data_IF_797089201976
#
_entry.id   IF_797089201976
#
_cell.length_a   1.000
_cell.length_b   1.000
_cell.length_c   1.000
_cell.angle_alpha   90.00
_cell.angle_beta   90.00
_cell.angle_gamma   90.00
#
_symmetry.space_group_name_H-M   'P 1'
#
loop_
_entity.id
_entity.type
_entity.pdbx_description
1 polymer ?
#
# COMPACT_ATOMS: atom_id res chain seq x y z
N UNK A 1 -38.36 -21.23 14.82
CA UNK A 1 -38.58 -19.73 15.19
C UNK A 1 -36.84 -19.06 15.56
N UNK A 2 -35.99 -19.39 15.23
CA UNK A 2 -34.82 -19.08 15.88
C UNK A 2 -34.39 -18.07 14.59
N UNK A 3 -35.03 -18.69 12.99
CA UNK A 3 -34.64 -17.70 11.97
C UNK A 3 -34.96 -16.12 12.14
N UNK A 4 -36.18 -16.19 12.22
CA UNK A 4 -37.10 -14.36 12.18
C UNK A 4 -35.62 -13.34 12.98
N UNK A 5 -35.12 -13.71 14.17
CA UNK A 5 -35.05 -12.99 15.18
C UNK A 5 -33.64 -12.51 14.75
N UNK A 6 -32.98 -13.22 13.81
CA UNK A 6 -31.59 -12.91 13.29
C UNK A 6 -31.78 -12.13 12.03
N UNK A 7 -32.29 -12.36 11.37
CA UNK A 7 -32.93 -11.79 10.23
C UNK A 7 -33.54 -10.04 10.88
N UNK A 8 -34.20 -9.96 11.59
CA UNK A 8 -34.39 -8.72 12.17
C UNK A 8 -33.41 -8.33 12.97
N UNK A 9 -32.03 -8.78 13.65
CA UNK A 9 -31.01 -8.66 13.63
C UNK A 9 -29.94 -7.60 12.57
N UNK A 10 -29.92 -8.43 11.44
CA UNK A 10 -29.71 -8.19 10.15
C UNK A 10 -30.29 -6.80 9.75
N UNK A 11 -30.97 -6.67 10.09
CA UNK A 11 -32.05 -5.89 9.24
C UNK A 11 -32.01 -4.76 9.75
N UNK A 12 -31.76 -4.42 11.50
CA UNK A 12 -31.87 -3.11 12.39
C UNK A 12 -29.86 -2.78 12.13
N UNK A 13 -28.97 -3.57 11.64
CA UNK A 13 -28.05 -3.04 11.26
C UNK A 13 -27.83 -2.86 9.59
N UNK A 14 -29.08 -2.57 8.81
CA UNK A 14 -28.98 -2.56 7.50
C UNK A 14 -28.03 -3.58 6.23
N UNK A 15 -27.88 -4.91 7.05
CA UNK A 15 -27.25 -5.70 6.02
C UNK A 15 -28.22 -6.75 5.40
N UNK A 16 -29.34 -6.87 5.43
CA UNK A 16 -30.49 -8.15 5.31
C UNK A 16 -32.08 -7.58 4.39
N UNK A 17 -32.42 -6.64 4.67
CA UNK A 17 -33.49 -5.74 4.34
C UNK A 17 -33.22 -4.28 3.58
N UNK A 18 -33.64 -4.43 2.33
CA UNK A 18 -34.21 -3.26 1.48
C UNK A 18 -35.17 -2.35 1.77
N UNK A 19 -35.01 -1.88 3.65
CA UNK A 19 -35.90 -0.90 3.89
C UNK A 19 -35.66 0.30 3.52
N UNK A 20 -36.67 1.11 2.84
CA UNK A 20 -36.62 2.32 2.19
C UNK A 20 -36.62 3.32 3.52
N UNK A 21 -36.70 2.75 4.32
CA UNK A 21 -37.13 4.40 5.66
C UNK A 21 -36.70 4.06 6.83
N UNK A 22 -35.19 3.47 6.93
CA UNK A 22 -34.84 3.61 8.50
C UNK A 22 -33.21 3.69 8.63
N UNK A 23 -32.19 3.16 7.83
CA UNK A 23 -30.91 2.95 8.29
C UNK A 23 -29.80 3.53 6.93
N UNK A 24 -29.63 4.90 6.69
CA UNK A 24 -28.51 5.32 5.96
C UNK A 24 -27.95 6.56 6.22
N UNK A 25 -29.02 7.25 7.00
CA UNK A 25 -28.95 8.56 7.22
C UNK A 25 -28.09 8.95 8.77
N UNK A 26 -29.06 7.77 9.64
CA UNK A 26 -28.21 7.99 11.21
C UNK A 26 -27.41 7.26 11.63
N UNK A 27 -26.60 6.68 10.76
CA UNK A 27 -25.02 5.92 11.09
C UNK A 27 -24.09 7.03 10.34
N UNK A 28 -23.46 7.46 11.57
CA UNK A 28 -22.21 8.25 10.83
C UNK A 28 -20.92 7.17 9.76
N UNK A 29 -20.42 7.89 8.96
CA UNK A 29 -19.90 6.80 8.01
C UNK A 29 -18.47 6.05 8.76
N UNK A 30 -18.32 6.62 10.07
CA UNK A 30 -17.25 5.88 10.95
C UNK A 30 -18.04 5.17 11.32
N UNK A 31 -19.07 4.47 11.96
CA UNK A 31 -19.84 3.47 12.46
C UNK A 31 -20.55 2.76 11.97
N UNK A 32 -20.87 2.81 10.19
CA UNK A 32 -20.90 2.01 9.53
C UNK A 32 -19.43 1.47 9.13
N UNK A 33 -18.53 2.21 8.87
CA UNK A 33 -16.96 1.11 9.20
C UNK A 33 -16.48 0.07 10.39
N UNK A 34 -17.62 0.28 11.10
CA UNK A 34 -17.24 -0.49 12.13
C UNK A 34 -18.04 -1.63 12.05
N UNK A 35 -18.99 -1.45 11.92
CA UNK A 35 -20.32 -2.45 11.04
C UNK A 35 -19.33 -3.30 10.13
N UNK A 36 -18.91 -2.94 9.20
CA UNK A 36 -18.45 -3.38 8.31
C UNK A 36 -16.91 -3.78 8.43
N UNK A 37 -16.27 -3.85 9.24
CA UNK A 37 -15.03 -4.22 9.78
C UNK A 37 -15.27 -5.83 10.73
N UNK A 38 -16.60 -5.38 11.55
CA UNK A 38 -17.11 -6.80 12.33
C UNK A 38 -17.24 -7.98 11.63
N UNK A 39 -16.55 -9.00 11.87
CA UNK A 39 -16.39 -10.48 10.85
C UNK A 39 -17.58 -11.23 11.94
N UNK A 40 -18.51 -10.71 13.09
CA UNK A 40 -18.92 -11.63 13.46
C UNK A 40 -20.56 -12.10 13.01
N UNK A 41 -21.00 -11.29 11.76
CA UNK A 41 -22.12 -11.10 10.83
C UNK A 41 -21.89 -11.83 9.75
N UNK A 42 -20.35 -12.23 9.20
CA UNK A 42 -20.10 -12.88 8.24
C UNK A 42 -21.01 -14.36 7.95
N UNK A 43 -20.58 -15.10 8.93
CA UNK A 43 -21.34 -16.53 9.21
C UNK A 43 -22.53 -16.22 9.15
N UNK A 44 -23.47 -15.30 9.90
CA UNK A 44 -24.62 -15.00 9.80
C UNK A 44 -25.44 -14.94 8.38
N UNK A 45 -25.04 -14.03 7.82
CA UNK A 45 -25.65 -13.02 6.30
C UNK A 45 -25.42 -14.25 5.57
N UNK A 46 -24.06 -15.18 5.20
CA UNK A 46 -23.45 -15.90 4.52
C UNK A 46 -24.35 -17.28 4.40
N UNK A 47 -25.07 -17.76 5.25
CA UNK A 47 -25.54 -18.84 6.04
C UNK A 47 -27.36 -18.56 5.83
N UNK A 48 -27.37 -17.23 5.75
CA UNK A 48 -29.12 -16.90 5.27
C UNK A 48 -28.65 -16.77 3.67
N UNK A 49 -27.59 -16.58 3.09
CA UNK A 49 -27.32 -16.42 1.60
C UNK A 49 -27.34 -18.18 0.84
N UNK A 50 -26.75 -18.89 1.62
CA UNK A 50 -26.73 -20.19 0.97
C UNK A 50 -28.21 -21.26 1.34
N UNK A 51 -28.94 -20.91 2.22
CA UNK A 51 -30.16 -21.21 2.46
C UNK A 51 -30.66 -21.18 1.10
N UNK A 52 -30.89 -19.61 0.24
CA UNK A 52 -31.49 -19.95 -1.24
C UNK A 52 -30.56 -20.16 -2.53
N UNK A 53 -29.39 -21.07 -2.42
CA UNK A 53 -29.05 -21.84 -3.32
C UNK A 53 -29.93 -22.64 -4.40
N UNK A 54 -29.88 -22.20 -5.54
CA UNK A 54 -30.88 -23.25 -6.95
C UNK A 54 -29.81 -24.67 -7.05
N UNK A 55 -30.20 -24.89 -7.72
CA UNK A 55 -29.72 -25.99 -8.37
C UNK A 55 -28.21 -26.33 -9.32
N UNK A 56 -28.22 -24.89 -9.57
CA UNK A 56 -27.03 -24.42 -10.09
C UNK A 56 -25.90 -23.99 -9.58
N UNK A 57 -26.13 -23.87 -7.82
CA UNK A 57 -25.16 -23.34 -7.31
C UNK A 57 -24.98 -21.90 -7.25
N UNK A 58 -26.12 -21.21 -7.52
CA UNK A 58 -26.08 -20.05 -7.85
C UNK A 58 -26.94 -19.57 -6.20
N UNK A 59 -26.22 -18.23 -5.89
CA UNK A 59 -27.04 -17.91 -4.40
C UNK A 59 -27.82 -16.85 -4.88
N UNK A 60 -29.15 -16.95 -4.15
CA UNK A 60 -30.03 -15.85 -3.86
C UNK A 60 -29.52 -14.54 -3.20
N UNK A 61 -29.78 -13.40 -3.94
CA UNK A 61 -28.95 -12.13 -3.14
C UNK A 61 -29.95 -11.15 -3.33
N UNK A 62 -31.84 -11.36 -3.22
CA UNK A 62 -32.81 -10.55 -3.53
C UNK A 62 -33.00 -9.95 -2.27
N UNK A 63 -32.78 -10.51 -1.06
CA UNK A 63 -32.62 -9.30 0.24
C UNK A 63 -32.09 -9.02 0.82
N UNK A 64 -30.65 -8.98 0.03
CA UNK A 64 -29.56 -8.72 0.34
C UNK A 64 -29.71 -7.35 0.31
N UNK A 65 -28.76 -6.11 0.98
CA UNK A 65 -29.12 -4.78 0.92
C UNK A 65 -27.59 -4.35 0.13
N UNK A 66 -27.64 -3.15 -0.19
CA UNK A 66 -26.30 -2.30 -0.97
C UNK A 66 -25.53 -2.65 0.25
N UNK A 67 -25.41 -2.86 1.40
CA UNK A 67 -24.49 -2.57 2.47
C UNK A 67 -24.45 -4.02 2.61
N UNK A 68 -24.99 -5.00 2.90
CA UNK A 68 -24.81 -6.30 2.73
C UNK A 68 -24.02 -6.75 1.90
N UNK A 69 -24.14 -6.62 0.13
CA UNK A 69 -23.37 -6.82 -0.44
C UNK A 69 -21.91 -6.14 -0.15
N UNK A 70 -21.74 -5.11 0.42
CA UNK A 70 -20.41 -4.64 0.54
C UNK A 70 -19.72 -4.97 1.31
N UNK A 71 -20.52 -6.07 2.76
CA UNK A 71 -19.83 -6.26 3.77
C UNK A 71 -19.63 -8.13 3.17
N UNK A 72 -20.26 -8.68 2.19
CA UNK A 72 -20.00 -9.66 1.74
C UNK A 72 -18.94 -9.77 0.81
N UNK A 73 -18.62 -9.00 -0.09
CA UNK A 73 -17.60 -8.03 -0.85
C UNK A 73 -16.19 -8.02 -0.56
N UNK A 74 -16.00 -7.51 1.46
CA UNK A 74 -15.24 -7.06 1.42
C UNK A 74 -14.47 -8.71 2.66
N UNK A 75 -15.20 -9.31 2.82
CA UNK A 75 -14.68 -10.70 3.83
C UNK A 75 -15.06 -11.93 2.46
N UNK A 76 -15.47 -11.86 1.39
CA UNK A 76 -15.45 -13.08 0.16
C UNK A 76 -14.17 -13.90 0.59
N UNK A 77 -12.95 -13.11 0.39
CA UNK A 77 -11.82 -13.50 0.37
C UNK A 77 -10.97 -13.98 1.79
N UNK A 78 -11.88 -14.95 2.85
CA UNK A 78 -11.82 -14.79 4.46
C UNK A 78 -10.37 -15.34 4.87
N UNK A 79 -9.38 -14.13 5.64
CA UNK A 79 -8.36 -14.29 5.84
C UNK A 79 -7.60 -14.16 5.20
N UNK A 80 -7.35 -13.56 4.16
CA UNK A 80 -6.56 -13.19 3.09
C UNK A 80 -6.38 -11.73 3.10
N UNK A 81 -7.71 -10.92 3.32
CA UNK A 81 -7.78 -9.62 2.74
C UNK A 81 -7.17 -8.54 4.16
N UNK A 82 -6.45 -8.13 4.38
CA UNK A 82 -6.20 -7.17 5.73
C UNK A 82 -7.30 -6.15 6.15
N UNK A 83 -7.08 -5.98 7.31
CA UNK A 83 -8.17 -4.85 7.67
C UNK A 83 -8.66 -3.79 6.89
N UNK A 84 -6.88 -3.04 6.71
CA UNK A 84 -6.36 -1.58 6.47
C UNK A 84 -7.33 -1.80 4.89
N UNK A 85 -7.30 -3.25 4.16
CA UNK A 85 -7.10 -3.03 2.80
C UNK A 85 -9.12 -3.34 2.69
N UNK A 86 -9.95 -3.85 3.99
CA UNK A 86 -11.55 -3.59 4.22
C UNK A 86 -11.89 -2.19 4.65
N UNK A 87 -11.19 -1.75 5.49
CA UNK A 87 -11.66 -0.32 5.96
C UNK A 87 -11.58 0.35 4.39
N UNK A 88 -10.20 0.40 3.94
CA UNK A 88 -10.13 1.59 2.27
C UNK A 88 -11.56 1.09 1.61
N UNK A 89 -11.63 -0.21 1.26
CA UNK A 89 -13.16 -0.42 0.46
C UNK A 89 -13.78 -0.44 0.51
N UNK A 90 -14.45 -0.65 2.11
CA UNK A 90 -15.55 -0.22 2.44
C UNK A 90 -15.99 1.45 2.35
N UNK A 91 -14.66 2.50 2.59
CA UNK A 91 -14.99 3.51 2.92
C UNK A 91 -15.19 3.97 1.30
N UNK A 92 -14.92 3.64 0.03
CA UNK A 92 -14.88 4.14 -1.28
C UNK A 92 -15.98 3.28 -1.71
N UNK A 93 -16.72 2.35 -1.65
CA UNK A 93 -17.99 1.63 -1.83
C UNK A 93 -19.19 2.42 -0.87
N UNK A 94 -19.18 2.70 0.67
CA UNK A 94 -20.17 3.69 1.10
C UNK A 94 -20.02 5.14 0.38
N UNK A 95 -19.35 5.73 -0.08
CA UNK A 95 -18.93 7.28 -0.55
C UNK A 95 -19.83 6.48 -1.90
N UNK A 96 -19.97 5.52 -2.57
CA UNK A 96 -20.88 5.21 -3.96
C UNK A 96 -22.04 5.40 -3.52
N UNK A 97 -23.03 4.71 -2.60
CA UNK A 97 -23.84 4.13 -1.99
C UNK A 97 -24.75 5.71 -1.63
N UNK A 98 -23.67 6.54 -0.65
CA UNK A 98 -23.72 7.79 -0.05
C UNK A 98 -24.11 8.93 -1.65
N UNK A 99 -23.94 8.64 -2.63
CA UNK A 99 -23.56 9.48 -4.11
C UNK A 99 -25.26 9.10 -4.23
N UNK A 100 -25.47 8.25 -4.72
CA UNK A 100 -26.95 7.63 -5.04
C UNK A 100 -28.19 8.23 -4.38
N UNK A 101 -27.70 7.68 -3.06
CA UNK A 101 -29.10 8.36 -1.82
C UNK A 101 -29.05 9.49 -1.54
N UNK A 102 -28.15 10.42 -2.04
CA UNK A 102 -28.53 11.92 -2.32
C UNK A 102 -29.44 12.40 -3.62
N UNK A 103 -29.12 11.37 -4.35
CA UNK A 103 -29.96 11.58 -6.00
C UNK A 103 -31.10 10.53 -5.35
N UNK A 104 -31.73 10.43 -4.59
CA UNK A 104 -32.58 9.50 -4.31
C UNK A 104 -32.56 8.08 -5.16
N UNK A 105 -31.91 7.00 -4.91
CA UNK A 105 -31.57 6.30 -5.57
C UNK A 105 -30.56 5.39 -4.60
N UNK A 106 -32.17 4.41 -3.61
CA UNK A 106 -31.52 3.64 -2.45
C UNK A 106 -30.97 1.95 -2.65
N UNK A 107 -31.38 1.81 -4.17
CA UNK A 107 -30.87 0.16 -4.92
C UNK A 107 -30.36 0.46 -5.88
N UNK A 108 -28.56 0.06 -6.14
CA UNK A 108 -27.95 -0.21 -6.76
C UNK A 108 -28.56 -0.96 -7.83
N UNK A 109 -29.63 -1.99 -7.71
CA UNK A 109 -29.63 -2.96 -8.84
C UNK A 109 -30.70 -2.05 -10.13
N UNK A 110 -31.44 -1.20 -9.52
CA UNK A 110 -31.98 0.08 -10.63
C UNK A 110 -31.26 0.51 -11.14
N UNK A 111 -29.61 1.26 -10.66
CA UNK A 111 -29.27 2.17 -11.80
C UNK A 111 -28.85 1.68 -12.89
N UNK A 112 -28.53 2.29 -13.84
CA UNK A 112 -28.40 2.63 -15.61
C UNK A 112 -27.00 2.94 -15.82
N UNK A 113 -26.49 2.70 -16.78
CA UNK A 113 -25.09 2.90 -17.37
C UNK A 113 -24.99 4.61 -17.46
N UNK A 114 -25.75 5.12 -17.82
CA UNK A 114 -25.73 6.75 -17.72
C UNK A 114 -25.69 7.27 -16.42
N UNK A 115 -26.12 6.68 -15.20
CA UNK A 115 -26.04 6.86 -13.70
C UNK A 115 -24.45 6.61 -13.68
N UNK A 116 -23.95 5.81 -13.84
CA UNK A 116 -22.81 5.38 -13.53
C UNK A 116 -21.90 6.03 -14.45
N UNK A 117 -21.89 7.11 -15.60
CA UNK A 117 -21.34 7.62 -15.92
C UNK A 117 -21.55 8.97 -15.33
N UNK A 118 -22.60 9.24 -15.10
CA UNK A 118 -22.38 10.65 -14.30
C UNK A 118 -22.13 10.83 -13.25
N UNK A 119 -21.86 9.39 -12.26
CA UNK A 119 -21.06 9.34 -10.83
C UNK A 119 -19.49 9.51 -11.58
N UNK A 120 -18.99 8.67 -12.43
CA UNK A 120 -17.65 8.99 -12.72
C UNK A 120 -17.40 10.45 -13.10
N UNK A 121 -18.06 11.22 -13.78
CA UNK A 121 -18.15 12.36 -13.88
C UNK A 121 -18.06 13.29 -12.60
N UNK A 122 -18.96 13.59 -11.37
CA UNK A 122 -18.73 13.63 -10.76
C UNK A 122 -17.61 13.37 -9.31
N UNK A 123 -17.12 11.92 -9.55
CA UNK A 123 -15.53 11.88 -9.14
C UNK A 123 -14.28 12.30 -9.83
N UNK A 124 -14.36 12.69 -11.01
CA UNK A 124 -13.32 13.21 -11.85
C UNK A 124 -13.19 14.39 -11.59
N UNK A 125 -14.57 15.59 -10.92
CA UNK A 125 -14.90 17.01 -10.08
C UNK A 125 -14.44 16.93 -8.89
N UNK A 126 -14.64 15.94 -8.36
CA UNK A 126 -14.54 16.00 -6.89
C UNK A 126 -12.74 16.02 -6.45
N UNK A 127 -12.37 14.86 -7.45
CA UNK A 127 -11.05 14.65 -6.88
C UNK A 127 -9.87 15.14 -7.92
N UNK A 128 -9.00 15.71 -7.83
CA UNK A 128 -8.00 16.59 -8.52
C UNK A 128 -7.05 15.57 -8.87
N UNK A 129 -6.55 14.70 -8.28
CA UNK A 129 -5.46 13.55 -8.11
C UNK A 129 -6.42 12.15 -8.77
N UNK A 130 -5.79 12.39 -10.61
CA UNK A 130 -6.02 10.59 -11.79
C UNK A 130 -5.79 9.87 -10.30
N UNK A 131 -4.89 9.51 -9.96
CA UNK A 131 -4.20 8.14 -9.00
C UNK A 131 -5.31 8.04 -7.62
N UNK A 132 -6.22 9.33 -7.17
CA UNK A 132 -7.26 8.59 -6.30
C UNK A 132 -8.78 8.47 -7.18
N UNK A 133 -8.54 9.05 -8.13
CA UNK A 133 -9.85 8.76 -9.11
C UNK A 133 -9.43 6.98 -9.87
N UNK A 134 -8.22 6.95 -10.29
CA UNK A 134 -8.36 6.06 -10.69
C UNK A 134 -8.35 4.55 -9.50
N UNK A 135 -8.26 4.88 -8.33
CA UNK A 135 -8.00 3.84 -7.03
C UNK A 135 -9.59 3.41 -6.94
N UNK A 136 -10.13 4.78 -6.94
CA UNK A 136 -11.50 4.48 -6.56
C UNK A 136 -12.26 3.56 -7.65
N UNK A 137 -11.95 4.33 -8.86
CA UNK A 137 -12.61 2.99 -9.86
C UNK A 137 -12.44 1.87 -9.81
N UNK A 138 -11.67 1.57 -9.92
CA UNK A 138 -10.94 0.12 -9.66
C UNK A 138 -11.69 -0.73 -8.84
N UNK A 139 -11.51 0.00 -7.41
CA UNK A 139 -12.28 -0.66 -6.41
C UNK A 139 -13.85 -1.05 -6.52
N UNK A 140 -14.48 0.22 -7.03
CA UNK A 140 -15.89 0.21 -7.41
C UNK A 140 -16.07 -1.11 -8.53
N UNK A 141 -15.25 -0.37 -9.57
CA UNK A 141 -15.63 -1.69 -10.99
C UNK A 141 -15.27 -3.42 -10.66
N UNK A 142 -14.25 -3.55 -9.59
CA UNK A 142 -14.03 -4.99 -9.01
C UNK A 142 -15.23 -5.43 -7.80
N UNK A 143 -16.15 -4.04 -7.25
CA UNK A 143 -17.15 -4.51 -6.48
C UNK A 143 -18.29 -4.94 -7.17
N UNK A 144 -18.56 -4.03 -8.59
CA UNK A 144 -19.76 -4.44 -9.40
C UNK A 144 -19.85 -5.15 -10.43
N UNK A 145 -18.53 -5.77 -10.31
CA UNK A 145 -18.57 -6.64 -11.21
C UNK A 145 -18.56 -7.94 -10.82
N UNK A 146 -18.39 -8.17 -9.53
CA UNK A 146 -18.52 -9.42 -8.32
C UNK A 146 -19.97 -8.99 -8.21
N UNK A 147 -20.80 -8.51 -7.71
CA UNK A 147 -22.29 -8.38 -8.11
C UNK A 147 -22.82 -8.58 -9.37
N UNK A 148 -22.48 -8.31 -10.21
CA UNK A 148 -22.95 -8.61 -11.57
C UNK A 148 -22.87 -10.65 -11.89
N UNK A 149 -21.38 -10.72 -11.57
CA UNK A 149 -21.38 -12.63 -11.69
C UNK A 149 -21.96 -13.61 -10.46
N UNK A 150 -22.27 -12.69 -9.49
CA UNK A 150 -23.46 -13.17 -8.65
C UNK A 150 -24.91 -12.78 -8.84
N UNK A 151 -25.03 -12.89 -10.00
CA UNK A 151 -26.44 -12.33 -10.28
C UNK A 151 -27.18 -11.44 -9.28
N UNK A 152 -26.40 -10.79 -8.34
CA UNK A 152 -26.84 -9.50 -7.82
C UNK A 152 -27.79 -8.22 -8.48
N UNK A 153 -26.68 -7.99 -9.60
CA UNK A 153 -26.78 -6.93 -10.81
C UNK A 153 -27.66 -7.70 -11.94
N UNK A 154 -28.62 -7.28 -12.67
CA UNK A 154 -28.93 -8.04 -14.04
C UNK A 154 -27.97 -7.50 -15.21
N UNK A 155 -27.15 -6.88 -14.93
CA UNK A 155 -26.58 -6.06 -16.33
C UNK A 155 -25.05 -5.60 -15.10
N UNK A 156 -23.96 -5.38 -16.48
CA UNK A 156 -22.83 -5.00 -15.87
C UNK A 156 -22.46 -3.71 -16.12
N UNK A 157 -22.59 -2.92 -14.79
CA UNK A 157 -22.48 -1.72 -14.29
C UNK A 157 -21.56 -1.41 -14.57
N UNK A 158 -20.11 -1.75 -14.86
CA UNK A 158 -18.77 -1.42 -15.26
C UNK A 158 -18.38 -0.52 -16.22
N UNK A 159 -19.81 -0.98 -17.58
CA UNK A 159 -19.37 -0.70 -18.80
C UNK A 159 -19.61 1.05 -18.46
N UNK A 160 -20.16 1.55 -17.57
CA UNK A 160 -20.59 2.85 -17.61
C UNK A 160 -19.29 3.39 -16.88
N UNK A 161 -18.22 2.77 -16.25
CA UNK A 161 -16.72 3.09 -15.88
C UNK A 161 -15.87 3.37 -16.75
N UNK A 162 -15.27 4.49 -17.37
CA UNK A 162 -13.88 4.26 -17.97
C UNK A 162 -12.63 4.50 -17.55
N UNK A 163 -11.93 3.70 -17.56
CA UNK A 163 -10.48 2.99 -16.80
C UNK A 163 -9.76 5.12 -16.93
N UNK A 164 -9.10 5.13 -15.62
CA UNK A 164 -8.51 6.39 -15.52
C UNK A 164 -6.93 6.01 -15.91
N UNK A 165 -7.03 6.75 -17.56
CA UNK A 165 -5.08 6.43 -18.13
C UNK A 165 -4.61 7.17 -17.18
N UNK A 166 -3.73 6.21 -16.41
CA UNK A 166 -2.71 7.10 -15.83
C UNK A 166 -1.77 7.20 -16.76
N UNK A 167 -1.49 8.54 -17.19
CA UNK A 167 -0.09 8.74 -17.89
C UNK A 167 1.34 8.42 -16.86
N UNK A 168 1.69 7.35 -17.46
CA UNK A 168 3.23 7.16 -16.75
C UNK A 168 4.11 8.54 -17.02
N UNK A 169 3.83 9.47 -17.81
CA UNK A 169 4.52 10.84 -17.29
C UNK A 169 4.31 11.71 -16.30
N UNK A 170 3.58 11.12 -15.46
CA UNK A 170 2.61 11.95 -14.13
C UNK A 170 3.77 11.01 -12.61
N UNK A 171 4.38 10.53 -13.30
CA UNK A 171 4.93 9.49 -11.90
C UNK A 171 6.12 10.00 -11.67
N UNK A 172 5.58 11.04 -10.25
CA UNK A 172 7.67 12.13 -10.13
C UNK A 172 8.57 11.40 -10.18
N UNK A 173 8.96 12.34 -10.74
CA UNK A 173 10.90 11.83 -10.98
C UNK A 173 11.15 11.16 -8.69
N UNK A 174 11.71 10.64 -8.64
CA UNK A 174 12.09 9.81 -7.05
C UNK A 174 13.57 9.77 -7.38
N UNK A 175 14.03 10.09 -8.65
CA UNK A 175 15.81 10.04 -7.90
C UNK A 175 16.47 11.31 -7.16
N UNK A 176 17.11 10.78 -5.96
CA UNK A 176 18.00 11.42 -5.23
C UNK A 176 19.36 11.21 -5.99
N UNK A 177 20.31 12.24 -5.63
CA UNK A 177 21.81 12.72 -6.46
C UNK A 177 22.00 12.14 -4.81
N UNK A 178 23.73 11.26 -5.33
CA UNK A 178 24.31 10.70 -4.32
C UNK A 178 24.46 12.48 -3.63
N UNK A 179 25.26 13.39 -4.21
CA UNK A 179 25.72 14.39 -3.36
C UNK A 179 24.27 15.27 -2.53
N UNK A 180 23.41 15.04 -2.88
CA UNK A 180 21.76 15.38 -2.28
C UNK A 180 21.82 14.90 -0.90
N UNK A 181 21.87 13.57 -0.92
CA UNK A 181 21.92 12.61 -0.21
C UNK A 181 23.05 13.08 1.19
N UNK A 182 24.31 12.84 0.35
CA UNK A 182 25.88 13.07 1.10
C UNK A 182 25.78 13.97 1.83
N UNK A 183 24.99 15.85 1.18
CA UNK A 183 24.81 16.93 2.07
C UNK A 183 23.66 16.73 3.10
N UNK A 184 22.72 16.04 2.65
CA UNK A 184 21.63 15.29 4.02
C UNK A 184 22.21 14.64 4.99
N UNK A 185 23.21 13.85 5.04
CA UNK A 185 23.51 13.44 5.83
C UNK A 185 24.42 13.84 6.97
N UNK A 186 25.11 15.21 6.38
CA UNK A 186 26.27 15.77 6.73
C UNK A 186 25.17 16.97 7.66
N UNK A 187 24.13 17.42 6.93
CA UNK A 187 23.04 18.10 7.93
C UNK A 187 22.84 17.39 9.04
N UNK A 188 22.81 16.14 9.28
CA UNK A 188 22.14 15.32 10.58
C UNK A 188 23.21 14.45 11.72
N UNK A 189 24.97 15.67 11.03
CA UNK A 189 25.96 15.17 11.44
C UNK A 189 26.21 15.17 13.95
N UNK A 190 25.01 16.33 13.83
CA UNK A 190 24.67 16.40 15.60
C UNK A 190 23.96 15.60 15.43
N UNK A 191 23.27 15.16 14.85
CA UNK A 191 21.73 14.09 15.50
C UNK A 191 21.89 12.55 14.88
N UNK A 192 22.76 11.67 15.36
CA UNK A 192 23.40 10.66 15.44
C UNK A 192 21.67 9.22 14.78
N UNK A 193 20.54 9.88 15.49
CA UNK A 193 19.26 9.09 15.59
C UNK A 193 18.82 9.39 13.88
N UNK A 194 19.19 10.66 13.84
CA UNK A 194 18.26 10.90 12.36
C UNK A 194 18.91 10.54 11.00
N UNK A 195 20.39 10.76 11.29
CA UNK A 195 21.65 10.67 10.74
C UNK A 195 21.70 8.93 10.21
N UNK A 196 21.37 8.60 11.21
CA UNK A 196 21.87 6.63 11.64
C UNK A 196 20.64 6.17 10.04
N UNK A 197 19.11 6.81 10.85
CA UNK A 197 17.90 6.30 10.21
C UNK A 197 17.76 6.65 8.39
N UNK A 198 18.72 7.88 8.34
CA UNK A 198 18.71 8.02 7.13
C UNK A 198 19.52 6.95 5.95
N UNK A 199 20.38 6.97 6.87
CA UNK A 199 22.03 6.24 6.10
C UNK A 199 21.02 4.81 6.23
N UNK A 200 20.65 4.16 6.72
CA UNK A 200 19.97 3.03 7.05
C UNK A 200 18.71 2.85 5.89
N UNK A 201 17.86 3.55 5.58
CA UNK A 201 16.79 3.66 4.58
C UNK A 201 17.82 3.60 3.22
N UNK A 202 18.55 3.93 2.90
CA UNK A 202 19.39 4.60 1.95
C UNK A 202 20.33 3.35 1.56
N UNK A 203 20.71 2.52 2.41
CA UNK A 203 21.95 1.63 2.19
C UNK A 203 21.36 0.10 2.57
N UNK A 204 20.24 0.06 3.13
CA UNK A 204 19.56 -1.44 3.39
C UNK A 204 18.32 -1.36 2.60
N UNK A 205 17.63 -0.95 1.79
CA UNK A 205 16.89 -0.55 1.35
C UNK A 205 14.86 -0.77 2.30
N UNK A 206 15.28 -1.32 3.45
CA UNK A 206 14.18 -1.31 4.26
C UNK A 206 13.08 -0.54 4.05
N UNK A 207 11.81 -0.97 4.04
CA UNK A 207 10.72 0.25 4.51
C UNK A 207 10.30 0.66 5.85
N UNK A 208 10.12 1.44 5.80
CA UNK A 208 9.65 1.89 7.15
C UNK A 208 9.44 0.67 8.76
N UNK A 209 8.00 -0.14 7.65
CA UNK A 209 7.46 -1.16 8.48
C UNK A 209 8.63 -1.77 8.63
N UNK A 210 9.59 -2.50 8.11
CA UNK A 210 10.51 -3.14 8.26
C UNK A 210 11.57 -2.67 9.40
N UNK A 211 11.50 -1.39 9.16
CA UNK A 211 12.49 -0.68 10.76
C UNK A 211 11.55 -0.96 11.68
N UNK A 212 10.70 -0.40 11.87
CA UNK A 212 9.75 -0.28 13.00
C UNK A 212 9.31 -1.72 14.03
N UNK A 213 9.25 -3.09 12.86
CA UNK A 213 8.99 -4.03 13.80
C UNK A 213 9.65 -4.56 14.48
N UNK A 214 11.39 -4.96 14.44
CA UNK A 214 12.36 -5.96 14.36
C UNK A 214 12.71 -5.01 16.18
N UNK A 215 13.45 -5.77 17.07
CA UNK A 215 13.73 -5.72 18.55
C UNK A 215 15.26 -5.55 18.52
N UNK A 216 15.96 -5.52 19.36
CA UNK A 216 17.39 -5.38 19.44
C UNK A 216 17.97 -7.05 18.94
N UNK A 217 17.13 -7.81 19.76
CA UNK A 217 17.63 -9.05 19.68
C UNK A 217 17.54 -9.56 18.25
N UNK A 218 16.86 -8.92 17.47
CA UNK A 218 17.05 -9.28 15.93
C UNK A 218 17.74 -9.13 14.85
N UNK A 219 18.73 -8.29 15.65
CA UNK A 219 20.41 -7.79 15.33
C UNK A 219 21.25 -9.08 15.42
N UNK A 220 22.02 -9.29 14.75
CA UNK A 220 23.11 -9.99 14.68
C UNK A 220 24.28 -9.63 13.86
N UNK A 221 25.79 -10.62 14.25
CA UNK A 221 26.68 -10.34 13.37
C UNK A 221 26.99 -11.75 12.63
N UNK A 222 27.16 -12.00 11.33
CA UNK A 222 27.40 -12.90 10.71
C UNK A 222 28.69 -13.11 10.78
N UNK A 223 29.57 -14.27 11.27
CA UNK A 223 30.44 -14.66 11.57
C UNK A 223 31.27 -15.09 10.37
N UNK A 224 30.67 -15.71 9.55
CA UNK A 224 31.33 -16.06 8.12
C UNK A 224 31.31 -15.19 7.40
N UNK A 225 30.58 -13.74 6.78
CA UNK A 225 29.90 -12.71 6.01
C UNK A 225 30.75 -11.56 6.65
N UNK A 226 31.06 -11.57 7.87
CA UNK A 226 31.75 -10.68 8.79
C UNK A 226 31.08 -9.10 8.59
N UNK A 227 29.97 -9.46 8.90
CA UNK A 227 28.76 -8.52 8.64
C UNK A 227 27.66 -8.02 9.69
N UNK A 228 27.19 -7.35 9.93
CA UNK A 228 26.22 -6.98 10.71
C UNK A 228 24.51 -7.25 10.10
N UNK A 229 23.31 -7.87 10.82
CA UNK A 229 22.06 -8.13 9.78
C UNK A 229 21.30 -7.96 10.75
N UNK A 230 19.93 -7.48 10.07
CA UNK A 230 19.12 -7.22 11.52
C UNK A 230 17.92 -8.28 10.58
N UNK A 231 17.19 -9.21 11.42
CA UNK A 231 16.15 -9.78 10.55
C UNK A 231 14.94 -9.26 11.14
N UNK A 232 14.01 -9.28 9.97
CA UNK A 232 12.48 -8.04 10.31
C UNK A 232 11.50 -8.86 9.13
N UNK A 233 10.51 -8.80 9.71
CA UNK A 233 9.03 -9.06 8.99
C UNK A 233 8.59 -8.63 7.57
N UNK A 234 8.59 -9.27 6.80
CA UNK A 234 8.21 -8.75 5.58
C UNK A 234 6.39 -8.35 5.42
N UNK A 235 5.83 -7.68 4.53
CA UNK A 235 4.51 -7.58 4.51
C UNK A 235 3.74 -8.85 4.10
N UNK A 236 4.04 -9.68 3.69
CA UNK A 236 3.50 -11.47 3.41
C UNK A 236 4.07 -12.40 4.64
N UNK A 237 4.36 -11.60 5.67
CA UNK A 237 4.74 -12.84 6.87
C UNK A 237 6.00 -13.41 6.70
N UNK A 238 6.72 -13.28 5.34
CA UNK A 238 7.77 -13.72 5.28
C UNK A 238 9.42 -12.87 5.95
N UNK A 239 9.92 -13.44 6.01
CA UNK A 239 11.50 -12.65 6.86
C UNK A 239 12.48 -12.64 6.11
N UNK A 240 13.14 -11.57 6.25
CA UNK A 240 14.33 -10.66 5.29
C UNK A 240 15.18 -10.69 6.39
N UNK A 241 16.83 -10.69 5.81
CA UNK A 241 17.98 -10.43 6.73
C UNK A 241 18.41 -9.14 6.00
N UNK A 242 18.28 -8.19 6.34
CA UNK A 242 19.00 -6.72 5.82
C UNK A 242 20.00 -6.63 6.79
N UNK A 243 21.31 -6.21 5.45
CA UNK A 243 22.71 -5.98 6.24
C UNK A 243 22.94 -4.38 6.18
N UNK A 244 23.08 -4.70 7.55
CA UNK A 244 23.42 -3.37 8.32
C UNK A 244 25.05 -2.82 7.89
N UNK A 245 25.14 -1.70 7.82
CA UNK A 245 26.68 -0.96 7.22
C UNK A 245 27.11 -0.98 8.98
N UNK A 246 28.70 -0.90 8.61
CA UNK A 246 28.55 -0.51 10.31
C UNK A 246 28.68 0.51 10.71
N UNK A 247 28.81 2.01 9.74
CA UNK A 247 28.67 2.35 9.95
C UNK A 247 26.56 3.41 10.43
N UNK A 248 25.87 2.82 9.94
CA UNK A 248 24.72 2.37 10.68
C UNK A 248 24.58 1.96 12.01
N UNK A 249 25.24 1.06 12.19
CA UNK A 249 25.41 0.43 13.56
C UNK A 249 26.01 1.34 14.32
N UNK A 250 27.41 2.01 14.38
CA UNK A 250 28.29 2.87 15.18
C UNK A 250 26.85 4.06 15.46
N UNK A 251 26.53 4.38 14.43
CA UNK A 251 24.76 5.50 14.75
C UNK A 251 24.29 5.14 15.97
N UNK A 252 23.56 4.18 15.52
CA UNK A 252 22.55 3.42 15.95
C UNK A 252 23.20 2.99 17.34
N UNK A 253 24.24 2.26 17.89
CA UNK A 253 24.63 2.28 19.24
C UNK A 253 25.02 4.18 19.90
N UNK A 254 25.64 4.77 19.23
CA UNK A 254 25.46 5.99 19.71
C UNK A 254 24.15 6.60 20.13
N UNK A 255 23.18 6.51 19.17
CA UNK A 255 22.04 6.73 19.76
C UNK A 255 21.14 5.84 20.67
N UNK A 256 21.96 4.55 21.22
CA UNK A 256 20.89 3.96 22.34
C UNK A 256 21.79 4.24 23.49
N UNK A 257 23.25 4.23 22.85
CA UNK A 257 23.88 5.20 24.10
C UNK A 257 23.15 6.66 25.23
N UNK A 258 22.76 7.31 24.29
CA UNK A 258 22.34 8.40 24.87
C UNK A 258 20.68 8.31 25.00
N UNK A 259 20.25 7.25 25.03
CA UNK A 259 19.30 6.70 25.76
C UNK A 259 19.27 5.45 26.79
N UNK A 260 20.48 5.81 27.45
CA UNK A 260 20.59 5.01 28.56
C UNK A 260 20.62 3.44 28.23
N UNK A 261 19.82 2.80 27.11
CA UNK A 261 19.84 1.63 26.77
C UNK A 261 21.47 0.74 26.35
N UNK A 262 21.33 -0.65 26.50
CA UNK A 262 22.25 -1.69 26.43
C UNK A 262 22.47 -1.41 24.91
N UNK A 263 24.09 -1.43 24.29
CA UNK A 263 24.49 -1.83 22.90
C UNK A 263 25.15 -2.83 22.44
N UNK A 264 25.55 -3.47 23.26
CA UNK A 264 25.95 -4.96 23.40
C UNK A 264 24.82 -5.62 22.45
N UNK A 265 25.21 -6.39 21.54
CA UNK A 265 24.70 -6.90 20.51
C UNK A 265 23.49 -8.65 21.87
N UNK A 266 22.61 -8.41 22.04
CA UNK A 266 21.76 -9.21 23.50
C UNK A 266 20.57 -9.74 22.47
N UNK A 267 20.48 -11.54 22.35
CA UNK A 267 19.37 -11.75 21.98
C UNK A 267 17.96 -12.12 22.90
N UNK A 268 18.38 -11.70 24.24
CA UNK A 268 16.97 -11.48 25.23
C UNK A 268 16.54 -10.05 24.97
N UNK A 269 17.46 -9.33 24.03
CA UNK A 269 17.25 -7.69 24.51
C UNK A 269 15.54 -7.25 23.71
N UNK A 270 14.43 -7.09 24.35
CA UNK A 270 13.24 -6.73 23.32
C UNK A 270 12.88 -5.20 23.42
N UNK A 271 14.04 -4.57 23.10
CA UNK A 271 13.97 -3.10 23.13
C UNK A 271 13.90 -3.03 21.46
N UNK A 272 12.99 -1.95 20.89
CA UNK A 272 12.90 -1.87 19.65
C UNK A 272 14.22 -1.62 18.79
N UNK A 273 14.72 -2.46 17.59
CA UNK A 273 15.93 -1.92 16.97
C UNK A 273 16.04 -0.85 16.61
N UNK A 274 14.84 0.09 16.53
CA UNK A 274 14.56 2.11 16.06
C UNK A 274 14.02 2.44 16.94
N UNK A 275 14.32 3.30 18.36
CA UNK A 275 13.64 3.24 19.30
C UNK A 275 13.35 4.62 19.25
N UNK A 276 12.30 5.03 19.49
CA UNK A 276 11.75 6.49 19.91
C UNK A 276 12.88 7.01 20.83
N UNK A 277 12.38 8.91 21.25
CA UNK A 277 13.04 9.78 21.95
C UNK A 277 12.99 9.01 23.27
N UNK A 278 12.07 8.26 23.21
CA UNK A 278 11.87 7.65 24.79
C UNK A 278 12.00 5.91 24.84
N UNK A 279 12.84 5.63 24.64
CA UNK A 279 13.26 4.24 24.31
C UNK A 279 12.34 3.28 23.79
N UNK A 280 10.65 4.08 23.35
CA UNK A 280 9.81 3.25 22.71
C UNK A 280 9.57 2.80 21.32
N UNK A 281 8.56 1.82 20.86
CA UNK A 281 8.59 1.88 19.56
C UNK A 281 7.86 2.63 19.12
N UNK A 282 8.50 2.77 17.51
CA UNK A 282 7.83 4.03 16.67
C UNK A 282 6.33 3.57 16.39
N UNK A 283 4.72 3.99 16.28
CA UNK A 283 4.38 3.74 15.20
C UNK A 283 4.15 3.69 13.49
N UNK A 284 4.00 3.13 12.87
CA UNK A 284 4.42 3.16 11.47
C UNK A 284 4.29 4.86 10.65
N UNK A 285 3.01 5.32 11.60
CA UNK A 285 2.43 6.92 11.50
C UNK A 285 3.18 7.54 11.83
N UNK A 286 4.09 7.56 13.00
CA UNK A 286 5.23 8.45 13.62
C UNK A 286 5.77 8.66 13.06
N UNK A 287 6.85 7.41 12.56
CA UNK A 287 8.20 7.15 12.33
C UNK A 287 7.68 8.23 10.42
N UNK A 288 6.60 7.30 9.90
CA UNK A 288 6.64 8.50 8.91
C UNK A 288 6.67 9.83 8.41
N UNK A 289 5.96 10.12 10.12
CA UNK A 289 5.85 11.67 9.76
C UNK A 289 7.21 12.64 10.21
N UNK A 290 8.19 11.55 11.38
CA UNK A 290 9.36 12.24 11.64
C UNK A 290 9.65 11.88 10.40
N UNK A 291 10.33 11.12 9.03
CA UNK A 291 10.97 11.04 8.41
C UNK A 291 10.94 12.38 7.58
N UNK A 292 9.29 12.44 7.21
CA UNK A 292 8.55 13.58 6.32
C UNK A 292 8.91 15.02 6.32
N UNK A 293 9.12 15.45 7.76
CA UNK A 293 9.67 16.15 8.59
C UNK A 293 11.07 16.76 8.32
N UNK A 294 11.78 15.54 8.89
CA UNK A 294 13.31 15.87 8.77
C UNK A 294 13.63 15.66 7.32
N UNK A 295 13.22 15.32 6.61
CA UNK A 295 13.98 14.92 5.01
C UNK A 295 13.42 16.24 4.82
N UNK A 296 11.89 17.11 4.75
CA UNK A 296 11.81 18.46 4.60
C UNK A 296 13.12 19.35 5.25
N UNK A 297 13.60 19.31 6.39
CA UNK A 297 14.40 20.11 7.38
C UNK A 297 15.29 20.12 6.25
N UNK A 298 16.24 18.95 6.19
CA UNK A 298 17.24 19.44 5.06
C UNK A 298 17.20 18.97 3.53
N UNK A 299 15.89 19.79 3.46
CA UNK A 299 16.01 20.11 1.94
C UNK A 299 15.65 19.25 0.89
N UNK A 300 15.87 17.93 1.29
CA UNK A 300 16.26 16.75 0.46
C UNK A 300 15.14 16.59 -0.59
N UNK A 301 15.81 16.85 -2.02
CA UNK A 301 14.75 16.66 -3.29
C UNK A 301 15.32 15.81 -4.14
N UNK A 302 14.34 15.29 -4.79
CA UNK A 302 14.64 14.66 -6.33
C UNK A 302 15.29 15.45 -7.00
N UNK A 303 16.28 14.90 -8.26
CA UNK A 303 16.95 16.23 -9.49
C UNK A 303 15.90 16.82 -9.83
N UNK A 304 14.46 16.31 -9.90
CA UNK A 304 13.12 17.28 -10.58
C UNK A 304 12.58 18.29 -9.50
N UNK A 305 13.03 18.50 -8.36
CA UNK A 305 12.98 19.40 -7.36
C UNK A 305 11.59 18.66 -6.57
N UNK A 306 11.24 17.49 -6.70
CA UNK A 306 10.22 17.10 -6.04
C UNK A 306 10.85 16.66 -4.28
N UNK A 307 9.89 16.80 -3.05
CA UNK A 307 9.91 16.76 -1.72
C UNK A 307 10.61 15.10 -1.97
N UNK A 308 11.56 14.40 -1.10
CA UNK A 308 12.05 13.25 -1.04
C UNK A 308 10.87 12.72 0.15
N UNK A 309 11.07 11.11 0.21
CA UNK A 309 10.19 10.59 1.16
C UNK A 309 10.75 9.25 1.35
N UNK A 310 10.75 8.90 2.57
CA UNK A 310 11.41 7.24 2.44
C UNK A 310 11.20 6.26 1.12
N UNK A 311 10.09 6.47 0.62
CA UNK A 311 9.98 5.06 -0.58
C UNK A 311 10.94 5.52 -1.49
N UNK A 312 11.87 6.94 -1.72
CA UNK A 312 12.33 7.75 -2.30
C UNK A 312 14.01 7.26 -2.20
N UNK A 313 14.12 6.97 -0.75
CA UNK A 313 15.31 6.26 -0.47
C UNK A 313 15.64 5.18 -0.63
N UNK A 314 14.73 4.08 -0.72
CA UNK A 314 14.45 2.76 -1.46
C UNK A 314 14.46 2.33 -2.65
N UNK A 315 14.28 3.30 -3.48
CA UNK A 315 14.66 4.16 -4.86
C UNK A 315 16.10 4.21 -5.45
N UNK A 316 16.25 4.91 -4.62
CA UNK A 316 18.13 5.22 -4.49
C UNK A 316 18.99 4.09 -4.13
N UNK A 317 18.15 3.12 -3.75
CA UNK A 317 19.63 2.24 -2.64
C UNK A 317 19.34 1.45 -3.84
N UNK A 318 17.96 0.98 -4.98
CA UNK A 318 18.19 -0.09 -6.13
C UNK A 318 18.54 0.65 -6.96
N UNK A 319 18.74 1.88 -7.59
CA UNK A 319 19.50 2.67 -8.45
C UNK A 319 21.04 2.31 -7.98
N UNK A 320 21.40 2.54 -7.22
CA UNK A 320 22.64 3.02 -6.68
C UNK A 320 23.23 1.45 -6.34
N UNK A 321 22.99 0.06 -5.90
CA UNK A 321 23.12 -1.28 -6.52
C UNK A 321 23.35 -1.46 -7.91
N UNK A 322 22.38 -0.78 -8.83
CA UNK A 322 22.51 -1.78 -9.96
C UNK A 322 23.22 -0.86 -10.67
N UNK A 323 23.65 0.51 -10.59
CA UNK A 323 24.93 0.93 -11.22
C UNK A 323 26.63 0.96 -10.89
N UNK A 324 25.97 0.31 -9.63
CA UNK A 324 27.24 -0.74 -8.78
C UNK A 324 27.17 -1.79 -9.33
N UNK A 325 26.59 -2.26 -10.09
CA UNK A 325 26.80 -3.87 -10.68
C UNK A 325 25.89 -5.09 -9.92
N UNK A 326 25.17 -4.82 -9.30
CA UNK A 326 23.96 -5.56 -9.02
C UNK A 326 23.45 -6.11 -10.19
N UNK A 327 23.04 -7.59 -10.34
CA UNK A 327 22.03 -7.97 -11.00
C UNK A 327 20.04 -7.33 -10.88
N UNK A 328 19.78 -6.94 -11.90
CA UNK A 328 18.25 -6.82 -11.56
C UNK A 328 17.32 -8.14 -10.25
N UNK A 329 17.78 -9.56 -10.71
CA UNK A 329 17.32 -10.12 -9.99
C UNK A 329 18.15 -10.48 -8.73
N UNK A 330 19.17 -9.53 -8.28
CA UNK A 330 19.79 -9.55 -7.08
C UNK A 330 19.25 -8.56 -6.22
N UNK A 331 18.52 -7.13 -6.58
CA UNK A 331 17.87 -6.40 -6.14
C UNK A 331 16.17 -6.55 -5.94
N UNK A 332 15.87 -7.51 -7.27
CA UNK A 332 14.50 -7.94 -6.36
C UNK A 332 14.79 -9.30 -5.17
N UNK A 333 15.40 -9.88 -5.09
CA UNK A 333 15.55 -10.49 -3.90
C UNK A 333 15.81 -9.96 -2.77
N UNK A 334 16.49 -8.60 -2.64
CA UNK A 334 16.71 -7.83 -1.60
C UNK A 334 15.71 -7.04 -1.10
N UNK A 335 15.37 -6.39 -1.84
CA UNK A 335 14.30 -5.81 -1.88
C UNK A 335 12.73 -6.51 -1.90
N UNK A 336 12.54 -7.56 -1.48
CA UNK A 336 11.87 -9.00 -1.58
C UNK A 336 10.18 -8.84 -2.41
N UNK A 337 10.59 -8.15 -3.97
CA UNK A 337 9.88 -8.37 -4.95
C UNK A 337 9.20 -9.67 -5.89
N UNK A 338 7.67 -9.52 -5.64
CA UNK A 338 7.23 -10.60 -6.28
C UNK A 338 7.83 -11.03 -7.58
N UNK A 339 8.25 -10.07 -8.64
CA UNK A 339 8.66 -10.43 -9.47
C UNK A 339 9.23 -9.30 -10.18
N UNK A 340 10.45 -9.52 -11.05
CA UNK A 340 11.93 -8.49 -11.36
C UNK A 340 10.73 -7.65 -12.58
N UNK A 341 9.35 -7.87 -12.83
CA UNK A 341 9.12 -6.68 -13.25
C UNK A 341 8.72 -5.13 -11.97
N UNK A 342 8.56 -5.40 -10.98
CA UNK A 342 8.59 -4.04 -9.93
C UNK A 342 9.86 -3.70 -9.48
N UNK A 343 10.98 -4.74 -10.20
CA UNK A 343 12.02 -3.98 -9.70
C UNK A 343 12.32 -2.91 -11.25
N UNK A 344 12.19 -3.84 -12.18
CA UNK A 344 12.34 -3.52 -13.55
C UNK A 344 11.17 -1.46 -14.08
N UNK A 345 10.40 -1.43 -12.98
CA UNK A 345 9.66 -0.24 -13.15
C UNK A 345 10.61 0.24 -12.15
N UNK A 346 11.43 0.02 -10.86
CA UNK A 346 11.89 0.82 -10.41
C UNK A 346 13.72 1.26 -11.03
N UNK A 347 13.98 0.78 -11.97
CA UNK A 347 14.78 0.82 -12.63
C UNK A 347 14.43 1.54 -14.13
N UNK A 348 13.40 1.81 -14.47
CA UNK A 348 12.78 1.64 -15.90
C UNK A 348 13.14 2.68 -17.20
N UNK A 349 14.60 3.76 -16.12
CA UNK A 349 14.96 4.45 -16.92
C UNK A 349 16.51 4.57 -16.99
N UNK A 350 17.32 3.65 -16.19
CA UNK A 350 18.54 3.21 -16.26
C UNK A 350 18.04 2.05 -17.38
N UNK A 351 17.09 1.08 -17.54
CA UNK A 351 16.69 -0.12 -18.07
C UNK A 351 16.56 0.76 -19.44
N UNK A 352 16.16 1.65 -20.01
CA UNK A 352 16.10 2.77 -21.12
C UNK A 352 17.37 2.84 -21.85
N UNK A 353 18.23 3.16 -21.27
CA UNK A 353 19.80 3.16 -21.52
C UNK A 353 20.78 2.18 -21.88
N UNK A 354 20.09 1.01 -20.93
CA UNK A 354 21.60 -0.27 -21.31
C UNK A 354 20.35 -0.67 -22.27
N UNK A 355 19.33 -0.95 -22.51
CA UNK A 355 18.61 -1.23 -23.63
C UNK A 355 18.74 -1.12 -24.88
N UNK A 356 18.98 0.72 -25.25
CA UNK A 356 19.19 1.03 -26.31
C UNK A 356 19.05 0.43 -27.34
N UNK A 357 18.79 -0.46 -28.23
CA UNK A 357 18.68 -0.89 -29.39
C UNK A 357 19.72 -0.50 -29.98
N UNK A 358 20.27 0.69 -30.70
CA UNK A 358 21.25 1.56 -31.28
C UNK A 358 22.53 1.13 -31.38
N UNK A 359 22.90 0.47 -29.60
CA UNK A 359 23.94 -0.32 -29.51
C UNK A 359 24.19 -1.46 -30.27
N UNK A 360 23.09 -2.00 -30.56
CA UNK A 360 23.17 -3.67 -31.65
C UNK A 360 23.27 -3.07 -33.20
N UNK A 361 22.71 -1.76 -33.39
CA UNK A 361 22.26 -1.44 -34.56
C UNK A 361 23.82 -0.93 -35.04
N UNK A 362 24.53 -2.11 -36.19
CA UNK A 362 25.64 -1.55 -37.27
C UNK A 362 25.53 -1.70 -38.40
N UNK A 363 25.58 -0.89 -39.06
CA UNK A 363 25.68 -0.47 -40.57
C UNK A 363 27.48 -1.28 -41.24
N UNK A 364 27.17 -2.36 -41.81
CA UNK A 364 28.27 -3.09 -42.36
C UNK A 364 28.61 -1.73 -43.29
N UNK A 365 30.21 -1.71 -43.37
CA UNK A 365 31.05 -0.60 -44.68
C UNK A 365 30.74 0.87 -43.74
N UNK A 366 30.61 0.94 -42.98
CA UNK A 366 30.43 2.42 -42.16
C UNK A 366 30.88 2.62 -40.95
N UNK A 367 32.39 3.40 -41.28
CA UNK A 367 33.12 3.42 -39.67
C UNK A 367 32.75 4.35 -39.78
N UNK A 368 31.80 5.06 -39.46
CA UNK A 368 31.75 6.55 -38.33
C UNK A 368 32.31 7.95 -39.44
N UNK A 369 31.90 8.51 -38.78
CA UNK A 369 32.28 10.50 -39.38
C UNK A 369 33.39 10.62 -38.07
N UNK A 370 34.64 9.84 -38.78
CA UNK A 370 35.77 10.29 -37.72
C UNK A 370 35.90 11.80 -38.82
N UNK A 371 35.72 12.89 -38.44
CA UNK A 371 35.79 14.03 -39.03
C UNK A 371 35.67 15.35 -37.40
N UNK A 372 36.61 15.84 -36.43
CA UNK A 372 36.43 16.72 -35.71
C UNK A 372 36.15 16.56 -34.66
#
# INVERSE_FOLDING_TARGET
MTGVRNLVNLSEIGLYALNENTYAFNLNRTEMIQILLDQSYYSKISSEVKRYENNFGEYDYSSVSNIGMIYLYIHRKQGKRKDKTKKEYGRELLQFIEYFTLHNIFDIRSLKRSQMEDYQIWLEEKYEKRKTQAKKITILSSFLKWCFEENYLERDLTRGLAGVSLDKAQIPDREISPEALSSSLHFFDNDPKFQGLLLLLATSGLRLNEVVTPDWKDLYWDQERRKYYVRTKTKRDGERHAHIRNEVFQLLTEYRRRLGLATEIDPTDQTPFYPNRYGKRYTLTSLSALVSKKLAAANLRTESHHKATAHFLRHYFARAAFNNGASIGMIAKTLDHKSTQTTENYLSRELKKENDVSDFVSIPGFNGWNRL
#
